data_IF_452526113151
#
_entry.id   IF_452526113151
#
_cell.length_a   1.000
_cell.length_b   1.000
_cell.length_c   1.000
_cell.angle_alpha   90.00
_cell.angle_beta   90.00
_cell.angle_gamma   90.00
#
_symmetry.space_group_name_H-M   'P 1'
#
loop_
_entity.id
_entity.type
_entity.pdbx_description
1 polymer ?
#
# COMPACT_ATOMS: atom_id res chain seq x y z
N UNK A 1 17.18 -68.73 -9.84
CA UNK A 1 17.19 -67.12 -10.39
C UNK A 1 15.74 -67.31 -10.60
N UNK A 2 15.25 -66.32 -9.89
CA UNK A 2 13.44 -65.97 -9.02
C UNK A 2 13.07 -65.12 -7.86
N UNK A 3 14.27 -64.55 -7.18
CA UNK A 3 13.87 -64.02 -6.00
C UNK A 3 14.80 -62.65 -6.00
N UNK A 4 15.73 -62.23 -6.88
CA UNK A 4 16.46 -60.88 -6.68
C UNK A 4 15.35 -59.74 -7.68
N UNK A 5 14.60 -59.93 -8.17
CA UNK A 5 13.59 -58.98 -9.10
C UNK A 5 12.01 -58.25 -8.04
N UNK A 6 11.90 -58.99 -7.20
CA UNK A 6 10.89 -58.53 -5.80
C UNK A 6 11.28 -57.62 -5.16
N UNK A 7 12.48 -56.91 -4.99
CA UNK A 7 13.42 -56.16 -3.68
C UNK A 7 13.24 -55.08 -4.17
N UNK A 8 12.75 -54.37 -5.81
CA UNK A 8 13.53 -53.35 -6.82
C UNK A 8 11.97 -52.48 -7.04
N UNK A 9 11.05 -53.03 -6.51
CA UNK A 9 10.16 -52.14 -6.78
C UNK A 9 9.77 -51.58 -5.73
N UNK A 10 10.19 -52.19 -4.50
CA UNK A 10 9.49 -51.68 -2.56
C UNK A 10 10.28 -50.46 -2.20
N UNK A 11 11.62 -49.92 -3.33
CA UNK A 11 12.34 -49.11 -3.12
C UNK A 11 11.53 -47.23 -3.75
N UNK A 12 11.22 -47.77 -4.40
CA UNK A 12 10.52 -46.54 -5.45
C UNK A 12 9.33 -45.89 -5.09
N UNK A 13 8.89 -46.07 -3.82
CA UNK A 13 7.19 -45.78 -3.11
C UNK A 13 7.32 -45.29 -1.98
N UNK A 14 8.57 -44.53 -1.56
CA UNK A 14 8.43 -43.91 -0.53
C UNK A 14 9.30 -42.55 -0.83
N UNK A 15 8.55 -41.59 -1.25
CA UNK A 15 9.29 -40.33 -1.25
C UNK A 15 8.12 -38.87 -2.38
N UNK A 16 6.95 -39.16 -1.53
CA UNK A 16 6.67 -37.75 -2.19
C UNK A 16 5.33 -37.52 -1.26
N UNK A 17 5.45 -37.07 0.18
CA UNK A 17 5.04 -36.48 0.73
C UNK A 17 5.35 -34.96 1.01
N UNK A 18 4.35 -33.94 0.31
CA UNK A 18 4.78 -32.87 0.50
C UNK A 18 5.06 -32.42 2.28
N UNK A 19 6.08 -31.78 2.22
CA UNK A 19 6.27 -31.14 3.51
C UNK A 19 5.63 -30.34 3.25
N UNK A 20 4.68 -29.99 4.62
CA UNK A 20 4.00 -28.85 4.51
C UNK A 20 5.14 -27.44 5.23
N UNK A 21 5.32 -26.83 3.62
CA UNK A 21 6.24 -25.51 4.39
C UNK A 21 5.28 -24.47 5.15
N UNK A 22 5.77 -24.61 6.18
CA UNK A 22 5.39 -23.55 7.52
C UNK A 22 6.25 -22.52 6.85
N UNK A 23 5.25 -21.72 6.92
CA UNK A 23 5.61 -20.37 6.41
C UNK A 23 6.43 -19.81 7.89
N UNK A 24 8.30 -19.76 8.11
CA UNK A 24 8.40 -19.10 8.88
C UNK A 24 8.36 -17.66 8.94
N UNK A 25 7.07 -17.16 9.58
CA UNK A 25 7.41 -15.98 10.42
C UNK A 25 8.77 -15.64 11.04
N UNK A 26 9.00 -14.65 9.91
CA UNK A 26 10.02 -13.86 10.55
C UNK A 26 10.36 -13.39 12.01
N UNK A 27 10.94 -13.71 12.44
CA UNK A 27 11.18 -13.34 13.80
C UNK A 27 11.22 -11.73 13.82
N UNK A 28 10.87 -10.73 13.92
CA UNK A 28 11.26 -9.27 14.07
C UNK A 28 12.33 -8.76 14.52
N UNK A 29 13.17 -8.06 13.89
CA UNK A 29 14.45 -8.08 14.74
C UNK A 29 14.40 -7.35 16.29
N UNK A 30 15.21 -7.65 17.39
CA UNK A 30 15.30 -7.88 18.21
C UNK A 30 14.78 -6.14 19.51
N UNK A 31 15.21 -4.94 18.20
CA UNK A 31 15.08 -3.70 18.31
C UNK A 31 13.57 -3.73 18.31
N UNK A 32 12.96 -4.14 17.17
CA UNK A 32 11.34 -3.71 16.73
C UNK A 32 10.31 -4.43 18.02
N UNK A 33 11.26 -5.98 18.19
CA UNK A 33 10.29 -6.29 19.48
C UNK A 33 10.34 -5.20 20.50
N UNK A 34 11.24 -4.89 21.01
CA UNK A 34 11.65 -4.15 22.27
C UNK A 34 11.28 -2.93 22.48
N UNK A 35 10.16 -2.55 21.34
CA UNK A 35 9.73 -1.18 20.34
C UNK A 35 8.29 -1.80 20.84
N UNK A 36 7.94 -3.04 20.28
CA UNK A 36 6.55 -3.19 20.17
C UNK A 36 6.13 -4.00 21.83
N UNK A 37 6.97 -4.09 22.72
CA UNK A 37 6.43 -4.54 24.00
C UNK A 37 6.61 -3.47 24.86
N UNK A 38 7.14 -1.94 24.56
CA UNK A 38 6.84 -0.77 25.72
C UNK A 38 5.76 -0.68 24.89
N UNK A 39 5.13 -0.45 23.79
CA UNK A 39 3.96 0.00 23.30
C UNK A 39 2.78 -0.33 23.77
N UNK A 40 1.43 0.66 24.27
CA UNK A 40 0.38 0.32 24.54
C UNK A 40 0.10 -0.26 23.28
N UNK A 41 -1.82 -0.91 24.21
CA UNK A 41 -2.89 -0.83 22.76
C UNK A 41 -3.14 0.09 22.01
N UNK A 42 -2.96 1.42 22.15
CA UNK A 42 -3.97 2.46 21.64
C UNK A 42 -2.21 3.08 20.10
N UNK A 43 -1.25 2.48 20.72
CA UNK A 43 -0.03 3.32 19.89
C UNK A 43 -0.15 1.71 18.74
N UNK A 44 -0.19 0.79 19.14
CA UNK A 44 0.35 -0.10 18.32
C UNK A 44 -1.32 -0.28 17.31
N UNK A 45 -2.38 -0.59 17.69
CA UNK A 45 -3.70 0.35 16.76
C UNK A 45 -3.41 1.61 15.71
N UNK A 46 -2.57 2.49 16.65
CA UNK A 46 -2.38 3.59 15.63
C UNK A 46 -1.59 3.35 14.31
N UNK A 47 -0.32 2.38 14.61
CA UNK A 47 0.23 2.20 13.95
C UNK A 47 -0.15 1.72 12.48
N UNK A 48 -1.16 0.89 12.35
CA UNK A 48 -1.48 0.28 11.86
C UNK A 48 -2.83 1.12 10.43
N UNK A 49 -2.45 2.20 10.70
CA UNK A 49 -3.50 3.28 9.78
C UNK A 49 -2.70 4.58 9.04
N UNK A 50 -2.70 4.79 7.92
CA UNK A 50 -2.32 5.56 6.96
C UNK A 50 -3.30 6.74 7.12
N UNK A 51 -3.61 8.22 7.48
CA UNK A 51 -4.35 8.80 7.50
C UNK A 51 -4.23 10.28 6.51
N UNK A 52 -5.44 10.85 6.48
CA UNK A 52 -5.26 12.18 5.76
C UNK A 52 -5.98 13.46 6.47
N UNK A 53 -5.40 14.42 6.35
CA UNK A 53 -5.50 15.79 7.12
C UNK A 53 -5.92 16.92 5.94
N UNK A 54 -7.22 18.01 6.42
CA UNK A 54 -6.92 19.12 5.63
C UNK A 54 -6.00 20.01 6.19
N UNK A 55 -5.54 20.89 5.09
CA UNK A 55 -5.12 21.96 5.21
C UNK A 55 -3.55 21.90 5.68
N UNK A 56 -2.77 23.26 6.09
CA UNK A 56 -1.05 23.13 6.51
C UNK A 56 -1.05 22.94 8.17
N UNK A 57 -2.56 23.56 8.50
CA UNK A 57 -2.28 24.01 9.82
C UNK A 57 -1.55 22.37 11.05
N UNK A 58 -0.61 22.52 11.29
CA UNK A 58 0.19 22.07 12.34
C UNK A 58 0.36 22.56 13.79
N UNK A 59 -0.74 23.03 13.69
CA UNK A 59 -0.89 23.58 15.43
C UNK A 59 -0.89 22.56 16.62
N UNK A 60 -1.16 22.89 18.01
CA UNK A 60 -1.35 21.88 18.96
C UNK A 60 -2.72 21.80 19.11
N UNK A 61 -4.00 22.56 18.31
CA UNK A 61 -5.37 22.49 18.47
C UNK A 61 -5.73 22.04 17.51
N UNK A 62 -4.67 21.76 16.12
CA UNK A 62 -6.05 20.50 14.86
C UNK A 62 -5.46 20.09 14.89
N UNK A 63 -6.71 19.24 14.11
CA UNK A 63 -6.83 17.67 14.27
C UNK A 63 -6.03 16.70 13.36
N UNK A 64 -4.79 16.91 12.65
CA UNK A 64 -3.85 16.71 12.48
C UNK A 64 -2.81 16.25 14.22
N UNK A 65 -2.64 16.98 15.18
CA UNK A 65 -1.94 16.99 16.10
C UNK A 65 -3.08 15.70 17.00
N UNK A 66 -3.94 16.14 17.00
CA UNK A 66 -4.78 14.92 17.72
C UNK A 66 -4.92 13.71 17.29
N UNK A 67 -4.59 13.24 16.09
CA UNK A 67 -4.03 12.22 15.20
C UNK A 67 -3.11 11.66 15.82
N UNK A 68 -2.15 12.25 15.85
CA UNK A 68 -0.69 11.79 16.02
C UNK A 68 -0.61 11.68 17.44
N UNK A 69 -0.62 13.06 18.21
CA UNK A 69 -0.52 12.61 20.00
C UNK A 69 -1.57 11.90 20.81
N UNK A 70 -2.87 11.79 20.59
CA UNK A 70 -3.46 11.04 21.07
C UNK A 70 -3.84 9.46 20.13
N UNK A 71 -3.61 9.51 19.01
CA UNK A 71 -4.28 8.50 18.46
C UNK A 71 -3.18 7.29 17.39
N UNK A 72 -1.80 7.93 17.72
CA UNK A 72 -0.77 7.68 17.75
C UNK A 72 -0.67 6.73 16.08
N UNK A 73 -1.08 7.50 15.27
CA UNK A 73 -1.60 7.24 13.55
C UNK A 73 -0.06 6.85 13.18
N UNK A 74 0.48 5.72 12.22
CA UNK A 74 2.02 5.00 11.90
C UNK A 74 2.28 6.04 10.76
N UNK A 75 1.02 6.77 10.02
CA UNK A 75 1.47 7.71 9.19
C UNK A 75 0.46 8.51 8.75
N UNK A 76 0.76 9.45 7.58
CA UNK A 76 -0.24 10.82 6.43
C UNK A 76 0.12 10.02 5.69
N UNK A 77 -0.68 10.50 4.36
CA UNK A 77 -0.56 11.03 2.79
C UNK A 77 -0.65 12.40 2.60
N UNK A 78 -0.26 13.01 1.91
CA UNK A 78 -0.14 14.15 1.51
C UNK A 78 -1.10 14.16 0.64
N UNK A 79 -2.19 15.51 -0.09
CA UNK A 79 -3.15 15.18 -1.19
C UNK A 79 -3.25 16.92 -1.53
N UNK A 80 -3.34 16.68 -2.68
CA UNK A 80 -3.37 18.11 -3.07
C UNK A 80 -4.89 18.83 -2.82
N UNK A 81 -5.90 17.51 -3.20
CA UNK A 81 -7.40 18.29 -2.77
C UNK A 81 -7.30 18.67 -1.32
N UNK A 82 -6.52 18.26 -0.35
CA UNK A 82 -6.66 18.30 0.86
C UNK A 82 -6.57 19.60 1.52
N UNK A 83 -5.85 20.50 0.30
CA UNK A 83 -4.77 21.76 0.42
C UNK A 83 -3.65 21.56 1.53
N UNK A 84 -2.85 20.41 1.42
CA UNK A 84 -1.52 20.23 1.89
C UNK A 84 -0.39 20.43 1.26
N UNK A 85 -0.80 21.44 -0.23
CA UNK A 85 -0.07 21.87 -0.89
C UNK A 85 -0.38 23.25 -1.16
N UNK A 86 0.78 24.36 -0.95
CA UNK A 86 0.62 25.66 -1.65
C UNK A 86 1.31 26.05 -2.74
N UNK A 87 0.94 26.80 -3.43
CA UNK A 87 1.47 27.24 -4.87
C UNK A 87 3.01 27.36 -5.34
N UNK A 88 3.61 27.63 -3.91
CA UNK A 88 4.93 27.99 -3.70
C UNK A 88 5.09 26.44 -3.01
N UNK A 89 5.19 25.69 -3.45
CA UNK A 89 5.03 24.40 -2.39
C UNK A 89 6.12 23.83 -2.09
N UNK A 90 7.26 23.83 -2.29
CA UNK A 90 8.53 23.25 -2.02
C UNK A 90 9.15 23.27 -0.55
N UNK A 91 9.21 24.44 -0.12
CA UNK A 91 9.46 25.09 1.51
C UNK A 91 8.47 24.92 2.41
N UNK A 92 7.48 25.19 2.27
CA UNK A 92 5.86 25.00 2.72
C UNK A 92 6.12 23.33 3.57
N UNK A 93 5.66 22.80 2.20
CA UNK A 93 5.84 21.11 2.11
C UNK A 93 7.12 20.85 3.02
N UNK A 94 7.94 20.91 2.69
CA UNK A 94 9.37 20.49 4.34
C UNK A 94 8.77 21.21 5.44
N UNK A 95 8.71 22.20 5.55
CA UNK A 95 8.17 22.67 6.97
C UNK A 95 6.74 21.76 7.46
N UNK A 96 6.04 21.26 6.47
CA UNK A 96 4.76 20.99 7.25
C UNK A 96 5.09 19.33 7.24
N UNK A 97 6.18 18.72 6.90
CA UNK A 97 6.59 17.63 6.95
C UNK A 97 7.41 17.29 8.69
N UNK A 98 8.32 18.44 8.43
CA UNK A 98 9.56 18.57 9.85
C UNK A 98 8.33 18.75 11.31
N UNK A 99 7.05 19.74 10.60
CA UNK A 99 6.45 19.86 11.81
C UNK A 99 5.56 18.32 12.12
N UNK A 100 4.99 18.04 11.55
CA UNK A 100 4.39 16.50 11.78
C UNK A 100 5.16 15.50 12.31
N UNK A 101 6.80 15.24 12.10
CA UNK A 101 7.58 14.34 12.84
C UNK A 101 7.78 15.01 14.20
N UNK A 102 7.92 16.59 14.21
CA UNK A 102 8.46 17.41 15.55
C UNK A 102 7.35 17.06 16.72
N UNK A 103 5.70 16.99 16.09
CA UNK A 103 4.98 16.70 17.10
C UNK A 103 4.98 15.23 17.27
N UNK A 104 5.34 13.98 16.73
CA UNK A 104 5.45 13.00 16.89
C UNK A 104 6.76 12.63 18.18
N UNK A 105 7.95 13.37 17.76
CA UNK A 105 8.57 12.97 19.34
C UNK A 105 8.32 14.19 20.28
N UNK A 106 7.84 15.24 19.93
CA UNK A 106 7.85 16.02 21.27
C UNK A 106 6.57 15.43 21.95
N UNK A 107 5.20 14.75 21.65
CA UNK A 107 4.46 13.86 22.24
C UNK A 107 4.75 12.56 23.04
N UNK A 108 5.40 11.72 22.25
CA UNK A 108 6.40 10.76 22.75
C UNK A 108 7.64 11.39 24.01
N UNK A 109 8.06 12.04 23.57
CA UNK A 109 9.07 12.32 24.55
C UNK A 109 8.26 13.22 25.99
N UNK A 110 6.95 13.59 25.91
CA UNK A 110 6.29 14.23 27.09
C UNK A 110 4.63 13.88 26.84
N UNK A 111 4.54 12.33 26.97
CA UNK A 111 2.86 12.12 26.90
C UNK A 111 2.05 12.90 27.51
N UNK A 112 1.23 13.20 27.40
CA UNK A 112 -0.01 14.04 27.88
C UNK A 112 -0.82 12.79 28.74
N UNK A 113 -1.24 13.18 30.25
CA UNK A 113 -2.37 12.40 30.69
C UNK A 113 -3.47 11.88 29.94
N UNK A 114 -4.02 10.73 29.25
CA UNK A 114 -5.34 10.19 29.39
C UNK A 114 -6.31 11.31 30.08
N UNK A 115 -7.13 11.82 28.88
CA UNK A 115 -8.25 12.79 29.24
C UNK A 115 -9.07 11.99 30.10
N UNK A 116 -9.38 10.27 30.51
CA UNK A 116 -9.88 9.64 31.19
C UNK A 116 -9.80 9.27 32.22
N UNK A 117 -8.44 8.99 32.16
CA UNK A 117 -8.12 8.37 33.44
C UNK A 117 -6.84 8.96 34.34
N UNK A 118 -6.45 9.91 33.39
CA UNK A 118 -5.22 11.12 34.15
C UNK A 118 -4.33 10.69 34.45
N UNK A 119 -3.92 9.34 33.59
CA UNK A 119 -2.75 8.25 33.69
C UNK A 119 -2.05 8.37 32.66
N UNK A 120 -0.55 9.06 33.02
CA UNK A 120 0.58 9.25 32.00
C UNK A 120 1.00 7.93 31.26
N UNK A 121 0.54 7.21 30.36
CA UNK A 121 1.75 6.20 29.65
C UNK A 121 2.67 6.68 29.54
N UNK A 122 4.04 5.87 29.60
CA UNK A 122 4.68 6.30 28.74
C UNK A 122 4.92 5.80 27.21
N UNK A 123 5.53 6.86 26.43
CA UNK A 123 4.90 6.74 25.32
C UNK A 123 6.41 6.22 24.48
N UNK A 124 6.47 5.87 23.26
CA UNK A 124 7.29 5.02 22.22
C UNK A 124 6.89 5.98 21.06
N UNK A 125 8.82 6.83 21.00
CA UNK A 125 8.87 7.38 19.15
C UNK A 125 8.94 6.19 18.43
N UNK A 126 8.14 6.60 17.12
CA UNK A 126 7.96 6.13 16.12
C UNK A 126 7.73 6.87 15.08
N UNK A 127 8.54 7.04 14.45
CA UNK A 127 9.12 8.28 13.16
C UNK A 127 7.50 8.01 12.15
N UNK A 128 7.11 9.27 12.01
CA UNK A 128 5.58 8.98 10.95
C UNK A 128 5.95 8.89 9.53
N UNK A 129 5.32 7.86 8.82
CA UNK A 129 5.49 7.66 7.40
C UNK A 129 4.39 9.05 6.80
N UNK A 130 5.41 9.33 6.01
CA UNK A 130 4.88 11.00 5.56
C UNK A 130 4.78 10.62 3.96
N UNK A 131 3.46 9.94 3.50
CA UNK A 131 3.23 9.46 2.13
C UNK A 131 2.76 10.46 0.93
N UNK A 132 3.02 10.18 -0.76
CA UNK A 132 3.09 10.84 -1.46
C UNK A 132 2.57 9.85 -2.59
N UNK A 133 1.84 10.83 -3.74
CA UNK A 133 1.68 10.16 -5.34
C UNK A 133 2.07 11.03 -6.04
N UNK A 134 3.03 10.43 -6.96
CA UNK A 134 3.15 11.76 -8.28
C UNK A 134 4.02 10.59 -9.49
N UNK A 135 3.24 11.06 -10.23
CA UNK A 135 3.34 9.96 -11.09
C UNK A 135 3.85 10.87 -12.48
N UNK A 136 3.83 12.00 -12.69
CA UNK A 136 4.16 12.70 -13.63
C UNK A 136 3.42 12.85 -14.47
N UNK A 137 1.98 12.94 -14.36
CA UNK A 137 0.83 13.07 -14.92
C UNK A 137 -0.07 14.72 -14.84
N UNK A 138 0.26 15.10 -13.84
CA UNK A 138 -0.28 16.32 -13.46
C UNK A 138 -1.23 16.04 -11.99
N UNK A 139 -2.34 16.88 -12.28
CA UNK A 139 -3.36 16.45 -10.97
C UNK A 139 -4.63 16.06 -11.81
N UNK A 140 -5.24 14.66 -11.46
CA UNK A 140 -4.85 14.41 -10.09
C UNK A 140 -3.85 13.54 -9.24
N UNK A 141 -3.18 12.97 -9.88
CA UNK A 141 -2.50 11.99 -9.75
C UNK A 141 -0.77 12.46 -9.19
N UNK A 142 -0.77 13.55 -9.62
CA UNK A 142 0.28 14.40 -8.91
C UNK A 142 -0.01 15.22 -8.07
N UNK A 143 0.36 14.95 -6.70
CA UNK A 143 0.04 16.08 -5.52
C UNK A 143 0.91 17.40 -5.76
N UNK A 144 2.33 17.18 -5.98
CA UNK A 144 3.13 18.27 -5.73
C UNK A 144 3.05 18.88 -7.52
N UNK A 145 2.29 20.45 -7.47
CA UNK A 145 2.34 20.66 -9.54
C UNK A 145 3.25 21.47 -9.10
N UNK A 146 4.30 22.15 -8.66
CA UNK A 146 4.87 23.14 -8.49
C UNK A 146 6.16 23.07 -7.64
N UNK A 147 7.36 23.09 -8.42
CA UNK A 147 8.57 23.28 -7.25
C UNK A 147 9.49 21.99 -7.00
N UNK A 148 8.84 21.35 -8.16
CA UNK A 148 9.64 19.82 -8.21
C UNK A 148 10.24 20.26 -9.98
N UNK A 149 11.26 19.41 -10.75
CA UNK A 149 11.49 18.93 -11.87
C UNK A 149 10.78 18.62 -12.56
N UNK A 150 9.94 18.75 -13.60
CA UNK A 150 8.69 18.08 -14.63
C UNK A 150 9.58 17.41 -15.22
N UNK A 151 9.05 16.41 -14.50
CA UNK A 151 9.18 14.56 -14.74
C UNK A 151 8.31 14.04 -15.86
N UNK A 152 8.58 13.26 -16.94
CA UNK A 152 7.68 12.32 -17.86
C UNK A 152 7.08 11.55 -17.25
N UNK A 153 5.76 11.13 -17.97
CA UNK A 153 4.76 10.06 -17.41
C UNK A 153 4.99 8.85 -17.47
N UNK A 154 4.77 7.61 -16.90
CA UNK A 154 4.90 6.37 -16.72
C UNK A 154 5.31 5.86 -18.61
N UNK A 155 4.14 6.30 -19.14
CA UNK A 155 3.80 6.05 -20.14
C UNK A 155 4.91 6.53 -21.26
N UNK A 156 5.42 7.57 -21.10
CA UNK A 156 6.54 8.60 -21.86
C UNK A 156 7.92 7.96 -21.60
N UNK A 157 8.18 7.46 -20.00
CA UNK A 157 9.08 6.58 -19.95
C UNK A 157 9.00 5.55 -20.79
N UNK A 158 8.18 4.56 -20.53
CA UNK A 158 7.96 3.24 -21.22
C UNK A 158 8.51 3.25 -22.92
N UNK A 159 7.65 4.35 -23.66
CA UNK A 159 7.55 4.16 -24.85
C UNK A 159 8.98 4.55 -25.40
N UNK A 160 10.03 4.87 -24.54
CA UNK A 160 11.49 4.66 -24.97
C UNK A 160 12.49 3.72 -25.29
N UNK A 161 11.77 2.50 -24.35
CA UNK A 161 12.39 1.10 -24.70
C UNK A 161 13.57 1.03 -23.85
N UNK A 162 13.54 2.06 -22.93
CA UNK A 162 14.91 2.22 -22.51
C UNK A 162 15.51 2.39 -21.07
N UNK A 163 15.57 1.60 -20.11
CA UNK A 163 15.29 0.99 -18.65
C UNK A 163 16.23 2.22 -18.02
N UNK A 164 17.03 2.36 -18.49
CA UNK A 164 17.88 3.76 -18.24
C UNK A 164 17.71 4.96 -17.84
N UNK A 165 16.16 5.08 -18.33
CA UNK A 165 15.24 6.40 -18.27
C UNK A 165 14.59 6.25 -17.44
N UNK A 166 13.88 4.77 -17.24
CA UNK A 166 13.25 5.02 -15.92
C UNK A 166 14.12 4.92 -14.17
N UNK A 167 15.31 4.51 -14.65
CA UNK A 167 16.18 4.77 -13.48
C UNK A 167 16.65 5.76 -13.30
N UNK A 168 17.10 6.60 -14.27
CA UNK A 168 17.10 8.51 -13.90
C UNK A 168 15.76 9.02 -13.57
N UNK A 169 14.58 8.75 -14.07
CA UNK A 169 13.51 9.83 -13.93
C UNK A 169 13.30 9.26 -12.15
N UNK A 170 13.78 7.81 -12.10
CA UNK A 170 13.05 7.58 -10.35
C UNK A 170 14.52 8.04 -9.53
N UNK A 171 15.92 8.01 -9.80
CA UNK A 171 16.79 9.11 -8.97
C UNK A 171 16.68 10.39 -8.87
N UNK A 172 16.26 11.04 -9.62
CA UNK A 172 15.54 12.50 -9.49
C UNK A 172 14.40 12.70 -8.71
N UNK A 173 13.20 11.92 -8.55
CA UNK A 173 12.17 11.77 -8.02
C UNK A 173 12.66 11.61 -6.25
N UNK A 174 13.43 10.47 -6.11
CA UNK A 174 14.11 9.78 -4.74
C UNK A 174 14.06 11.14 -4.62
N UNK A 175 15.46 11.95 -5.23
CA UNK A 175 16.49 12.64 -4.31
C UNK A 175 15.08 14.03 -4.01
N UNK A 176 14.19 14.28 -4.78
CA UNK A 176 13.55 15.76 -4.57
C UNK A 176 12.57 15.48 -3.60
N UNK A 177 11.89 14.04 -3.60
CA UNK A 177 11.09 14.04 -2.32
C UNK A 177 11.84 13.76 -1.32
N UNK A 178 12.84 12.85 -1.20
CA UNK A 178 13.70 12.94 0.58
C UNK A 178 14.04 13.96 0.63
N UNK A 179 14.75 15.24 0.32
CA UNK A 179 14.52 16.00 -0.11
C UNK A 179 13.92 17.12 0.92
N UNK A 180 12.23 16.68 0.50
CA UNK A 180 10.81 17.74 1.09
C UNK A 180 11.04 16.70 2.63
N UNK A 181 11.42 15.45 2.84
CA UNK A 181 11.19 15.10 4.08
C UNK A 181 10.02 13.60 3.78
N UNK A 182 9.68 13.33 2.57
CA UNK A 182 8.62 12.25 2.63
C UNK A 182 9.60 10.98 2.63
N UNK A 183 9.10 10.02 3.07
CA UNK A 183 9.81 8.89 3.73
C UNK A 183 8.65 7.25 3.24
N UNK A 184 7.75 7.65 2.09
CA UNK A 184 6.53 6.85 1.58
C UNK A 184 6.21 7.38 0.21
N UNK A 185 6.55 6.63 -0.69
CA UNK A 185 6.07 6.52 -2.38
C UNK A 185 4.66 5.71 -2.66
N UNK A 186 3.69 6.17 -2.97
CA UNK A 186 2.39 5.22 -3.85
C UNK A 186 2.91 5.54 -5.04
N UNK A 187 3.64 4.57 -5.26
CA UNK A 187 4.09 3.74 -7.13
C UNK A 187 5.73 3.47 -6.59
N UNK A 188 6.04 3.12 -8.41
CA UNK A 188 5.39 2.99 -9.56
C UNK A 188 3.80 2.50 -9.94
N UNK A 189 3.19 2.61 -11.06
CA UNK A 189 2.36 1.76 -11.24
C UNK A 189 2.88 0.84 -12.13
N UNK A 190 2.36 -0.49 -11.68
CA UNK A 190 2.75 -1.78 -12.32
C UNK A 190 1.98 -2.56 -13.40
N UNK A 191 0.63 -1.65 -13.27
CA UNK A 191 -0.33 -2.46 -14.47
C UNK A 191 0.00 -2.49 -15.79
N UNK A 192 -0.68 -3.60 -16.38
CA UNK A 192 -0.21 -3.65 -17.90
C UNK A 192 -1.35 -3.57 -18.75
N UNK A 193 -1.51 -2.44 -19.51
CA UNK A 193 -2.53 -1.28 -20.18
C UNK A 193 -2.19 -2.67 -21.72
N UNK A 194 -3.39 -3.46 -21.16
CA UNK A 194 -4.22 -4.43 -22.08
C UNK A 194 -4.69 -3.52 -23.55
N UNK A 195 -5.89 -2.52 -23.43
CA UNK A 195 -6.39 -2.54 -24.60
C UNK A 195 -6.41 -0.77 -23.78
N UNK A 196 -6.05 0.75 -24.33
CA UNK A 196 -6.76 1.90 -24.12
C UNK A 196 -8.46 1.86 -24.60
N UNK A 197 -8.74 2.26 -23.55
CA UNK A 197 -9.94 2.98 -23.53
C UNK A 197 -10.49 3.87 -24.60
N UNK A 198 -10.76 4.34 -25.38
CA UNK A 198 -11.70 5.20 -26.32
C UNK A 198 -12.37 6.11 -25.70
N UNK A 199 -12.98 5.66 -24.68
CA UNK A 199 -13.69 6.86 -23.83
C UNK A 199 -13.05 7.45 -22.56
N UNK A 200 -12.04 6.76 -22.24
CA UNK A 200 -11.30 6.95 -20.82
C UNK A 200 -11.89 6.03 -19.82
N UNK A 201 -11.32 5.73 -18.93
CA UNK A 201 -11.62 4.95 -17.93
C UNK A 201 -10.59 3.67 -17.78
N UNK A 202 -9.54 3.67 -18.21
CA UNK A 202 -8.49 3.28 -18.28
C UNK A 202 -7.37 3.94 -17.19
N UNK A 203 -6.43 3.35 -17.11
CA UNK A 203 -4.82 4.32 -16.68
C UNK A 203 -4.43 5.61 -17.12
N UNK A 204 -4.30 5.29 -18.38
CA UNK A 204 -3.71 6.04 -19.54
C UNK A 204 -2.43 6.17 -19.46
N UNK A 205 -1.68 7.67 -19.20
CA UNK A 205 -0.66 7.60 -19.05
C UNK A 205 0.18 7.37 -18.00
N UNK A 206 -0.54 6.61 -16.78
CA UNK A 206 -0.44 6.65 -15.74
C UNK A 206 0.77 4.84 -15.33
N UNK A 207 0.61 4.42 -16.79
CA UNK A 207 1.36 2.94 -16.53
C UNK A 207 2.21 3.06 -17.97
N UNK A 208 3.65 1.72 -17.59
CA UNK A 208 4.41 1.91 -18.57
C UNK A 208 4.12 1.79 -19.87
N UNK A 209 3.10 0.82 -20.05
CA UNK A 209 2.65 0.24 -21.30
C UNK A 209 1.72 -1.16 -21.21
N UNK A 210 1.67 -1.67 -22.33
CA UNK A 210 0.88 -2.80 -22.76
C UNK A 210 1.85 -4.12 -22.79
N UNK A 211 3.14 -4.17 -22.37
CA UNK A 211 3.98 -5.38 -22.51
C UNK A 211 4.27 -5.95 -21.33
N UNK A 212 3.44 -7.31 -20.46
CA UNK A 212 4.15 -7.32 -19.19
C UNK A 212 5.22 -7.21 -18.87
N UNK A 213 6.41 -8.10 -19.93
CA UNK A 213 7.83 -7.62 -19.66
C UNK A 213 8.33 -6.47 -19.30
N UNK A 214 8.38 -5.61 -20.52
CA UNK A 214 8.99 -4.32 -20.44
C UNK A 214 8.22 -3.95 -18.96
N UNK A 215 6.54 -3.57 -18.52
CA UNK A 215 6.31 -2.95 -17.45
C UNK A 215 7.14 -3.08 -16.25
N UNK A 216 7.52 -4.65 -16.53
CA UNK A 216 8.38 -5.02 -14.95
C UNK A 216 9.69 -4.69 -14.98
N UNK A 217 10.29 -4.62 -16.32
CA UNK A 217 12.00 -3.75 -16.33
C UNK A 217 11.76 -2.76 -16.17
N UNK A 218 11.14 -1.84 -16.67
CA UNK A 218 10.54 -0.17 -16.64
C UNK A 218 10.41 0.20 -15.02
N UNK A 219 9.68 -0.81 -14.53
CA UNK A 219 9.58 -0.51 -12.97
C UNK A 219 10.49 -0.76 -12.14
N UNK A 220 11.15 -2.06 -12.37
CA UNK A 220 12.41 -2.33 -11.25
C UNK A 220 13.68 -1.27 -11.61
N UNK A 221 13.95 -0.68 -12.98
CA UNK A 221 14.52 0.38 -12.58
C UNK A 221 14.52 1.67 -12.32
N UNK A 222 13.16 1.97 -12.18
CA UNK A 222 12.29 2.84 -11.54
C UNK A 222 12.53 3.10 -10.14
N UNK A 223 12.45 2.02 -9.39
CA UNK A 223 12.39 1.65 -8.02
C UNK A 223 13.59 1.34 -7.73
N UNK A 224 15.16 1.15 -8.39
CA UNK A 224 16.24 1.59 -7.97
C UNK A 224 16.11 2.45 -8.51
N UNK A 225 16.11 3.59 -8.91
CA UNK A 225 16.21 4.87 -8.96
C UNK A 225 15.89 5.63 -7.66
N UNK A 226 14.59 5.42 -7.38
CA UNK A 226 13.85 5.90 -6.31
C UNK A 226 14.62 5.67 -5.01
N UNK A 227 15.02 4.27 -4.41
CA UNK A 227 16.26 4.11 -3.42
C UNK A 227 17.23 4.79 -4.00
N UNK A 228 18.11 4.56 -4.90
CA UNK A 228 19.65 5.60 -5.06
C UNK A 228 18.83 6.48 -4.64
N UNK A 229 18.21 7.12 -5.46
CA UNK A 229 18.39 8.89 -5.17
C UNK A 229 17.59 9.27 -4.13
N UNK A 230 17.22 8.59 -3.21
CA UNK A 230 16.32 8.55 -2.07
C UNK A 230 17.96 8.40 -1.02
N UNK A 231 18.82 7.98 -1.24
CA UNK A 231 19.48 6.73 -0.10
C UNK A 231 19.00 6.14 0.96
N UNK A 232 18.50 5.51 0.08
CA UNK A 232 17.10 4.43 1.11
C UNK A 232 16.44 4.72 1.87
N UNK A 233 16.16 6.48 1.63
CA UNK A 233 15.45 6.88 2.61
C UNK A 233 14.04 6.67 2.64
N UNK A 234 13.11 6.06 1.14
CA UNK A 234 11.80 6.27 0.23
C UNK A 234 11.40 5.12 0.44
N UNK A 235 10.59 4.60 1.21
CA UNK A 235 10.29 2.72 0.69
C UNK A 235 8.76 3.34 0.03
N UNK A 236 8.95 2.34 -0.91
CA UNK A 236 8.34 2.11 -2.16
C UNK A 236 7.41 1.55 -2.44
N UNK A 237 6.51 1.77 -2.34
CA UNK A 237 4.88 0.98 -3.03
C UNK A 237 4.23 0.83 -3.95
N UNK A 238 4.37 -0.31 -4.99
CA UNK A 238 4.42 -0.33 -5.90
C UNK A 238 2.79 -0.77 -5.96
N UNK A 239 1.96 -0.49 -6.98
CA UNK A 239 0.79 -0.49 -7.71
C UNK A 239 -0.13 -0.83 -9.03
N UNK A 240 -1.18 -0.80 -8.91
CA UNK A 240 -2.48 -1.01 -7.99
C UNK A 240 -2.14 -2.69 -8.01
N UNK A 241 -1.66 -3.60 -7.10
CA UNK A 241 -1.29 -4.84 -7.00
C UNK A 241 -2.81 -5.50 -6.95
N UNK A 242 -2.95 -6.69 -7.30
CA UNK A 242 -2.17 -7.71 -8.03
C UNK A 242 -2.02 -7.21 -9.91
N UNK A 243 -2.91 -6.20 -9.87
CA UNK A 243 -2.81 -5.37 -11.31
C UNK A 243 -4.27 -5.56 -11.64
N UNK A 244 -4.55 -3.88 -12.20
CA UNK A 244 -5.55 -3.32 -12.85
C UNK A 244 -6.13 -3.37 -13.88
N UNK A 245 -4.20 -3.53 -14.91
CA UNK A 245 -4.12 -2.79 -16.79
C UNK A 245 -5.22 -2.78 -16.98
N UNK A 246 -6.06 -4.77 -16.83
CA UNK A 246 -6.86 -4.82 -18.14
C UNK A 246 -8.49 -4.54 -17.57
N UNK A 247 -8.61 -3.49 -16.77
CA UNK A 247 -9.93 -3.31 -16.08
C UNK A 247 -10.41 -1.67 -17.58
N UNK A 248 -11.58 -2.03 -17.81
CA UNK A 248 -12.42 -0.60 -18.56
C UNK A 248 -12.98 0.63 -17.57
N UNK A 249 -12.40 0.58 -16.34
CA UNK A 249 -12.56 1.49 -15.00
C UNK A 249 -11.29 1.78 -14.15
N UNK A 250 -11.15 3.03 -13.73
CA UNK A 250 -11.06 3.62 -13.07
C UNK A 250 -10.79 2.93 -11.28
N UNK A 251 -10.08 2.43 -10.94
CA UNK A 251 -9.82 1.79 -9.21
C UNK A 251 -10.51 2.59 -8.44
N UNK A 252 -10.57 3.82 -8.31
CA UNK A 252 -10.83 4.36 -7.43
C UNK A 252 -12.30 4.88 -7.41
N UNK A 253 -13.04 4.61 -9.33
CA UNK A 253 -14.65 5.41 -9.12
C UNK A 253 -15.62 3.71 -8.74
N UNK A 254 -14.43 2.54 -9.51
CA UNK A 254 -15.60 1.51 -9.32
C UNK A 254 -14.77 0.04 -9.32
N UNK A 255 -15.24 -0.72 -8.28
CA UNK A 255 -14.43 -1.99 -8.48
C UNK A 255 -14.65 -2.59 -9.54
N UNK A 256 -13.49 -3.12 -10.28
CA UNK A 256 -13.95 -3.85 -11.67
C UNK A 256 -14.06 -5.17 -11.41
N UNK A 257 -14.16 -5.60 -12.31
CA UNK A 257 -13.32 -7.38 -12.53
C UNK A 257 -12.63 -7.72 -13.63
N UNK A 258 -11.59 -8.47 -13.70
CA UNK A 258 -10.42 -8.83 -14.43
C UNK A 258 -10.80 -10.28 -14.85
N UNK A 259 -11.63 -10.48 -16.08
CA UNK A 259 -12.16 -11.48 -16.66
C UNK A 259 -11.16 -12.38 -17.33
N UNK A 260 -9.78 -12.96 -16.75
CA UNK A 260 -9.20 -13.79 -16.71
C UNK A 260 -8.50 -14.75 -15.89
N UNK A 261 -8.31 -16.09 -16.25
CA UNK A 261 -7.58 -17.03 -15.84
C UNK A 261 -6.56 -17.10 -14.91
N UNK A 262 -6.09 -17.91 -13.89
CA UNK A 262 -5.02 -17.91 -13.18
C UNK A 262 -3.84 -18.04 -13.82
N UNK A 263 -3.90 -18.62 -15.07
CA UNK A 263 -2.48 -18.76 -15.88
C UNK A 263 -2.16 -17.88 -17.14
N UNK A 264 -3.73 -17.01 -17.55
CA UNK A 264 -3.32 -15.49 -17.75
C UNK A 264 -2.93 -14.39 -16.96
N UNK A 265 -3.72 -14.24 -15.85
CA UNK A 265 -3.04 -13.35 -14.96
C UNK A 265 -1.34 -13.51 -14.41
N UNK A 266 -1.07 -14.78 -14.34
CA UNK A 266 0.33 -15.24 -14.17
C UNK A 266 1.12 -14.78 -15.25
N UNK A 267 0.81 -14.50 -16.74
CA UNK A 267 1.05 -14.29 -17.83
C UNK A 267 1.28 -12.86 -18.14
N UNK A 268 0.59 -12.01 -17.24
CA UNK A 268 0.04 -10.94 -17.51
C UNK A 268 0.21 -9.65 -16.37
N UNK A 269 -0.67 -9.94 -15.61
CA UNK A 269 -1.12 -9.18 -14.66
C UNK A 269 0.49 -9.25 -13.53
N UNK A 270 0.52 -9.96 -13.34
CA UNK A 270 1.52 -10.55 -11.89
C UNK A 270 3.13 -10.65 -12.43
N UNK A 271 3.13 -10.41 -13.92
CA UNK A 271 4.46 -10.59 -14.24
C UNK A 271 5.11 -9.13 -13.79
N UNK A 272 5.06 -7.91 -13.78
CA UNK A 272 5.56 -6.98 -13.51
C UNK A 272 5.61 -6.84 -11.97
N UNK A 273 4.73 -7.29 -11.25
CA UNK A 273 5.23 -7.47 -9.91
C UNK A 273 6.14 -8.51 -9.04
N UNK A 274 6.05 -9.51 -9.93
CA UNK A 274 7.01 -10.68 -9.91
C UNK A 274 8.36 -10.11 -9.93
N UNK A 275 8.73 -9.08 -10.46
CA UNK A 275 9.92 -8.74 -10.96
C UNK A 275 10.39 -7.89 -9.72
N UNK A 276 9.45 -7.04 -9.35
CA UNK A 276 9.80 -5.71 -8.32
C UNK A 276 10.04 -6.51 -7.11
N UNK A 277 9.23 -7.59 -6.66
CA UNK A 277 9.31 -8.75 -5.36
C UNK A 277 10.52 -9.83 -5.76
N UNK A 278 9.82 -11.30 -5.58
CA UNK A 278 10.55 -12.73 -5.88
C UNK A 278 11.65 -12.57 -6.54
N UNK A 279 11.56 -12.26 -7.70
CA UNK A 279 12.68 -12.29 -9.14
C UNK A 279 13.10 -10.69 -9.13
N UNK A 280 12.99 -9.98 -8.02
CA UNK A 280 14.50 -9.05 -8.26
C UNK A 280 15.73 -9.31 -8.23
N UNK A 281 16.52 -8.55 -8.49
CA UNK A 281 18.02 -8.95 -9.14
C UNK A 281 18.60 -8.00 -7.94
N UNK A 282 18.17 -7.36 -6.84
CA UNK A 282 19.22 -6.59 -6.10
C UNK A 282 17.98 -6.17 -5.04
N UNK A 283 18.39 -5.77 -3.86
CA UNK A 283 17.79 -4.95 -3.15
C UNK A 283 17.22 -4.01 -3.03
N UNK A 284 17.88 -2.71 -3.83
CA UNK A 284 17.54 -1.50 -4.31
C UNK A 284 16.35 -1.78 -5.44
N UNK A 285 15.94 -2.98 -6.11
CA UNK A 285 15.33 -2.96 -7.07
C UNK A 285 14.24 -3.41 -6.50
N UNK A 286 14.01 -4.11 -4.97
CA UNK A 286 13.01 -4.64 -4.69
C UNK A 286 11.49 -3.41 -4.39
N UNK A 287 10.25 -3.52 -4.44
CA UNK A 287 9.61 -2.96 -3.96
C UNK A 287 9.65 -3.00 -2.04
N UNK A 288 9.52 -2.34 -1.63
CA UNK A 288 9.30 -2.52 -0.53
C UNK A 288 7.75 -3.04 -0.15
N UNK A 289 6.67 -2.31 -0.42
CA UNK A 289 5.16 -3.01 -0.94
C UNK A 289 4.26 -2.73 -1.49
N UNK A 290 3.02 -3.53 -1.17
CA UNK A 290 2.55 -3.67 -2.42
C UNK A 290 1.25 -2.61 -2.34
N UNK A 291 0.35 -2.18 -2.94
CA UNK A 291 -0.85 -1.56 -2.51
C UNK A 291 -1.87 -2.24 -3.44
N UNK A 292 -2.90 -2.77 -2.55
CA UNK A 292 -3.60 -4.00 -2.92
C UNK A 292 -4.98 -2.62 -2.92
N UNK A 293 -5.04 -3.49 -4.46
CA UNK A 293 -6.34 -2.70 -5.42
C UNK A 293 -8.03 -3.20 -5.06
N UNK A 294 -8.76 -2.87 -5.22
CA UNK A 294 -10.15 -3.12 -4.41
C UNK A 294 -10.83 -3.72 -6.60
N UNK A 295 -10.43 -4.82 -6.88
CA UNK A 295 -10.66 -5.14 -8.15
C UNK A 295 -10.70 -6.64 -7.86
N UNK A 296 -11.43 -7.33 -8.73
CA UNK A 296 -11.73 -8.79 -8.85
C UNK A 296 -11.55 -9.58 -9.68
N UNK A 297 -10.89 -10.55 -9.33
CA UNK A 297 -10.37 -11.75 -10.46
C UNK A 297 -11.02 -13.27 -10.76
N UNK A 298 -11.44 -12.89 -11.86
CA UNK A 298 -12.35 -14.34 -11.90
C UNK A 298 -11.83 -15.50 -12.20
N UNK A 299 -10.22 -15.36 -11.92
CA UNK A 299 -9.65 -16.61 -12.27
C UNK A 299 -9.48 -16.75 -10.98
N UNK A 300 -9.38 -16.55 -9.80
CA UNK A 300 -9.36 -17.04 -8.37
C UNK A 300 -10.57 -17.16 -7.65
N UNK A 301 -11.90 -16.23 -8.21
CA UNK A 301 -13.33 -15.87 -7.60
C UNK A 301 -14.32 -16.51 -7.92
N UNK A 302 -14.01 -17.36 -9.23
CA UNK A 302 -14.67 -17.88 -10.58
C UNK A 302 -16.03 -17.08 -11.03
N UNK A 303 -17.33 -17.78 -10.32
CA UNK A 303 -18.87 -16.61 -10.67
C UNK A 303 -18.44 -15.68 -9.85
N UNK A 304 -18.13 -14.08 -10.45
CA UNK A 304 -18.43 -13.16 -9.49
C UNK A 304 -19.80 -12.29 -10.24
N UNK A 305 -20.11 -11.84 -8.43
CA UNK A 305 -21.77 -11.26 -8.55
C UNK A 305 -21.34 -9.85 -8.02
N UNK A 306 -22.82 -9.01 -7.95
CA UNK A 306 -21.77 -7.33 -6.96
C UNK A 306 -21.27 -7.75 -5.76
N UNK A 307 -21.86 -8.46 -5.08
CA UNK A 307 -21.54 -8.95 -3.69
C UNK A 307 -20.09 -9.55 -3.37
N UNK A 308 -19.78 -10.11 -4.61
CA UNK A 308 -18.00 -11.02 -4.32
C UNK A 308 -16.72 -9.51 -3.92
N UNK A 309 -16.37 -9.84 -2.76
CA UNK A 309 -15.54 -8.91 -2.60
C UNK A 309 -13.99 -8.71 -2.95
N UNK A 310 -14.02 -8.01 -3.41
CA UNK A 310 -12.77 -6.97 -3.99
C UNK A 310 -11.31 -8.20 -3.32
N UNK A 311 -10.31 -8.19 -3.62
CA UNK A 311 -9.23 -8.90 -3.31
C UNK A 311 -8.55 -8.59 -1.99
N UNK A 312 -8.81 -6.96 -2.11
CA UNK A 312 -8.13 -6.02 -0.64
C UNK A 312 -9.30 -6.42 0.61
N UNK A 313 -10.51 -6.75 0.50
CA UNK A 313 -11.58 -7.66 1.33
C UNK A 313 -11.69 -8.95 1.77
N UNK A 314 -10.78 -9.90 0.48
CA UNK A 314 -10.88 -11.31 0.19
C UNK A 314 -9.43 -12.29 0.88
N UNK A 315 -9.73 -12.18 2.61
CA UNK A 315 -8.53 -13.18 3.12
C UNK A 315 -8.13 -14.46 2.12
N UNK A 316 -8.96 -15.08 1.66
CA UNK A 316 -8.73 -16.27 0.88
C UNK A 316 -8.41 -15.92 -0.32
N UNK A 317 -8.49 -14.97 -1.08
CA UNK A 317 -7.66 -14.59 -2.51
C UNK A 317 -6.53 -14.31 -2.24
N UNK A 318 -6.54 -13.06 -1.62
CA UNK A 318 -5.17 -12.56 -1.54
C UNK A 318 -4.35 -13.42 -0.52
N UNK A 319 -4.52 -14.69 0.20
CA UNK A 319 -3.47 -15.58 0.87
C UNK A 319 -3.21 -16.36 -0.13
N UNK A 320 -3.92 -16.37 -1.27
CA UNK A 320 -4.06 -17.60 -2.35
C UNK A 320 -2.47 -17.19 -3.27
N UNK A 321 -2.53 -15.41 -3.64
CA UNK A 321 -1.82 -14.51 -4.57
C UNK A 321 -0.47 -14.66 -3.79
N UNK A 322 -0.30 -14.56 -2.21
CA UNK A 322 0.71 -13.79 -1.77
C UNK A 322 1.80 -15.47 -1.87
N UNK A 323 0.61 -16.52 -1.60
CA UNK A 323 1.49 -17.92 -1.94
C UNK A 323 1.98 -18.56 -2.76
N UNK A 324 2.09 -17.47 -4.00
CA UNK A 324 2.54 -17.67 -5.00
C UNK A 324 4.39 -17.88 -4.36
N UNK A 325 5.65 -19.01 -5.78
CA UNK A 325 6.87 -18.49 -4.97
C UNK A 325 7.14 -17.52 -5.07
N UNK A 326 6.77 -16.75 -6.19
CA UNK A 326 7.50 -15.76 -6.79
C UNK A 326 7.02 -14.10 -5.35
N UNK A 327 5.72 -14.25 -4.94
CA UNK A 327 5.46 -13.34 -3.36
C UNK A 327 6.00 -14.15 -2.07
N UNK A 328 6.26 -15.30 -1.92
CA UNK A 328 5.80 -15.60 -0.97
C UNK A 328 7.54 -15.36 -0.13
N UNK A 329 8.53 -15.27 -0.71
CA UNK A 329 10.04 -14.92 -0.14
C UNK A 329 9.58 -13.52 0.27
N UNK A 330 9.89 -12.75 -0.62
CA UNK A 330 9.93 -10.97 -0.59
C UNK A 330 8.16 -11.07 0.25
N UNK A 331 7.40 -11.80 0.65
CA UNK A 331 6.60 -11.17 1.93
C UNK A 331 6.65 -11.52 3.23
N UNK A 332 7.72 -12.89 3.32
CA UNK A 332 7.74 -13.45 4.66
C UNK A 332 9.60 -12.71 4.94
N UNK A 333 9.60 -11.98 3.88
CA UNK A 333 11.29 -11.04 4.51
C UNK A 333 10.82 -10.03 5.02
N UNK A 334 9.66 -9.43 5.20
CA UNK A 334 8.85 -8.21 5.56
C UNK A 334 8.69 -7.65 4.42
N UNK A 335 8.17 -8.02 2.89
CA UNK A 335 7.31 -7.24 1.73
C UNK A 335 5.95 -6.94 2.63
N UNK A 336 5.98 -5.45 2.69
CA UNK A 336 4.38 -4.88 3.02
C UNK A 336 3.32 -4.71 2.51
N UNK A 337 2.03 -5.05 3.06
CA UNK A 337 0.90 -5.09 2.08
C UNK A 337 0.01 -4.03 2.83
N UNK A 338 -0.34 -3.06 1.78
CA UNK A 338 -0.98 -1.50 1.80
C UNK A 338 -2.51 -1.70 1.35
N UNK A 339 -3.48 -1.36 2.33
CA UNK A 339 -4.74 -1.56 1.02
C UNK A 339 -4.63 -0.19 0.44
N UNK A 340 -4.92 -0.11 -1.15
CA UNK A 340 -5.70 1.02 -1.22
C UNK A 340 -6.48 1.66 -0.76
N UNK A 341 -6.97 3.25 -0.99
CA UNK A 341 -7.70 4.12 -0.37
C UNK A 341 -9.30 3.63 -0.14
N UNK A 342 -9.41 3.36 1.05
CA UNK A 342 -10.56 2.78 1.67
C UNK A 342 -11.45 4.21 1.41
N UNK A 343 -11.16 5.28 0.94
CA UNK A 343 -12.46 6.42 0.93
C UNK A 343 -12.53 6.89 -0.51
N UNK A 344 -12.52 6.05 -1.01
CA UNK A 344 -12.56 6.04 -2.87
C UNK A 344 -14.18 5.62 -2.55
N UNK A 345 -14.69 6.21 -3.98
CA UNK A 345 -16.40 5.86 -4.02
C UNK A 345 -16.40 4.63 -4.40
N UNK A 346 -15.44 3.65 -4.83
CA UNK A 346 -15.70 2.30 -5.37
C UNK A 346 -15.62 1.29 -4.27
N UNK A 347 -15.38 2.22 -2.88
CA UNK A 347 -15.17 1.23 -1.60
C UNK A 347 -16.90 1.26 -0.90
N UNK A 348 -17.67 2.77 -1.46
CA UNK A 348 -18.44 3.58 -0.80
C UNK A 348 -19.49 2.68 -1.26
N UNK A 349 -19.56 2.24 -2.57
CA UNK A 349 -20.34 1.84 -3.71
C UNK A 349 -20.43 0.14 -3.27
N UNK A 350 -19.41 -0.63 -3.51
CA UNK A 350 -19.31 -1.79 -2.74
C UNK A 350 -20.42 -2.33 -1.76
N UNK A 351 -19.86 -1.72 -0.59
CA UNK A 351 -21.04 -1.74 0.18
C UNK A 351 -22.09 -1.21 0.67
N UNK A 352 -22.35 -0.11 -0.30
CA UNK A 352 -23.73 -0.01 -0.40
C UNK A 352 -24.93 -0.75 -1.66
N UNK A 353 -23.94 -1.31 -2.58
CA UNK A 353 -25.01 -2.55 -2.87
C UNK A 353 -25.39 -3.38 -2.45
N UNK A 354 -25.11 -4.00 -1.48
CA UNK A 354 -25.77 -4.60 -0.39
C UNK A 354 -27.34 -4.61 0.42
N UNK A 355 -27.62 -2.64 0.43
CA UNK A 355 -28.60 -2.47 0.16
C UNK A 355 -29.02 -1.40 1.64
N UNK A 356 -27.54 -1.35 2.21
CA UNK A 356 -27.47 -0.64 3.46
C UNK A 356 -26.97 0.78 3.59
N UNK A 357 -26.49 1.30 4.68
CA UNK A 357 -25.45 2.40 4.69
C UNK A 357 -24.09 2.13 4.25
N UNK A 358 -23.30 2.59 4.00
CA UNK A 358 -21.59 2.75 3.96
C UNK A 358 -21.35 2.64 5.34
N UNK A 359 -20.70 1.93 6.38
CA UNK A 359 -20.03 1.75 7.67
C UNK A 359 -18.84 1.44 7.61
N UNK A 360 -17.90 2.66 7.28
CA UNK A 360 -16.66 2.61 7.25
C UNK A 360 -15.40 2.09 7.87
N UNK A 361 -15.67 1.74 9.51
CA UNK A 361 -15.43 0.61 10.18
C UNK A 361 -15.33 -1.09 9.76
N UNK A 362 -16.26 -0.92 9.59
CA UNK A 362 -16.72 -2.74 8.52
C UNK A 362 -15.70 -2.73 7.81
N UNK A 363 -15.54 -1.69 6.48
CA UNK A 363 -14.32 -1.99 5.16
C UNK A 363 -13.14 -2.04 6.10
N UNK A 364 -12.47 -1.16 6.90
CA UNK A 364 -11.31 -0.90 7.30
C UNK A 364 -11.10 -2.45 8.16
N UNK A 365 -12.05 -3.04 8.55
CA UNK A 365 -12.31 -4.62 9.44
C UNK A 365 -11.99 -5.50 8.60
N UNK A 366 -12.54 -5.71 7.39
CA UNK A 366 -12.42 -6.66 6.48
C UNK A 366 -11.59 -6.36 5.41
N UNK A 367 -10.72 -4.98 5.16
CA UNK A 367 -9.47 -4.87 4.84
C UNK A 367 -8.27 -5.72 5.84
N UNK A 368 -8.67 -5.42 6.60
CA UNK A 368 -7.21 -5.63 8.15
C UNK A 368 -7.26 -7.45 8.16
N UNK A 369 -8.55 -8.37 8.28
CA UNK A 369 -8.90 -9.09 8.27
C UNK A 369 -8.24 -10.20 6.25
N UNK A 370 -8.81 -9.10 5.48
CA UNK A 370 -7.85 -9.71 4.38
C UNK A 370 -6.24 -9.86 4.28
N UNK A 371 -5.66 -9.65 5.40
CA UNK A 371 -4.20 -9.35 5.46
C UNK A 371 -3.20 -8.35 5.06
N UNK A 372 -4.00 -6.54 5.02
CA UNK A 372 -3.27 -5.85 4.99
C UNK A 372 -2.16 -5.68 5.84
N UNK A 373 -1.17 -5.20 5.91
CA UNK A 373 -0.85 -4.56 7.20
C UNK A 373 -0.97 -3.24 7.41
N UNK A 374 -0.71 -2.53 6.80
CA UNK A 374 -1.33 -0.89 6.91
C UNK A 374 -2.71 -0.96 6.13
N UNK A 375 -3.93 0.17 6.50
CA UNK A 375 -4.90 0.50 5.88
C UNK A 375 -4.89 2.14 5.71
N UNK A 376 -4.57 2.40 4.54
CA UNK A 376 -4.85 3.24 3.85
C UNK A 376 -6.23 4.16 4.11
N UNK A 377 -6.64 4.96 4.66
CA UNK A 377 -8.35 5.55 5.39
C UNK A 377 -8.57 6.57 4.15
N UNK A 378 -7.60 7.20 3.62
CA UNK A 378 -8.11 8.31 2.50
C UNK A 378 -9.19 9.43 3.20
N UNK A 379 -9.89 9.91 2.49
CA UNK A 379 -11.01 10.85 3.30
C UNK A 379 -12.25 10.26 3.09
N UNK A 380 -11.94 8.70 3.74
CA UNK A 380 -12.84 8.08 4.28
C UNK A 380 -14.21 8.97 4.65
N UNK A 381 -15.15 8.79 4.49
CA UNK A 381 -16.61 8.80 5.26
C UNK A 381 -17.84 7.63 5.45
N UNK A 382 -18.40 8.16 6.53
CA UNK A 382 -19.59 6.92 6.99
C UNK A 382 -20.23 7.54 7.09
N UNK A 383 -21.57 6.43 7.10
CA UNK A 383 -22.92 7.25 6.77
C UNK A 383 -23.28 7.24 8.49
N UNK A 384 -22.57 6.89 9.04
CA UNK A 384 -22.71 7.38 10.94
C UNK A 384 -21.75 8.28 11.45
N UNK A 385 -21.01 9.25 10.73
CA UNK A 385 -20.73 9.93 10.80
C UNK A 385 -20.40 11.54 9.84
N UNK A 386 -20.29 12.52 11.06
CA UNK A 386 -20.45 13.76 10.50
C UNK A 386 -19.25 13.98 9.38
N UNK A 387 -18.05 13.67 9.30
CA UNK A 387 -17.05 13.50 8.40
C UNK A 387 -16.13 12.94 8.73
N UNK A 388 -14.81 13.03 7.73
CA UNK A 388 -13.73 12.13 8.02
C UNK A 388 -12.59 12.02 9.00
N UNK A 389 -12.71 13.15 9.29
CA UNK A 389 -12.11 12.83 10.39
C UNK A 389 -12.55 12.56 11.66
N UNK A 390 -14.00 12.79 11.86
CA UNK A 390 -15.37 11.69 13.04
C UNK A 390 -14.94 10.23 12.38
N UNK A 391 -14.75 10.02 11.00
CA UNK A 391 -15.11 8.48 10.96
C UNK A 391 -13.39 7.50 11.19
N UNK A 392 -12.82 8.84 10.97
CA UNK A 392 -11.24 7.94 11.37
C UNK A 392 -11.19 7.62 12.49
N UNK A 393 -11.22 8.58 13.70
CA UNK A 393 -11.39 8.25 15.24
C UNK A 393 -11.96 6.87 15.46
N UNK A 394 -13.61 7.05 14.68
CA UNK A 394 -14.58 6.25 14.97
C UNK A 394 -13.92 4.72 14.80
N UNK A 395 -12.99 4.56 13.62
CA UNK A 395 -12.41 3.07 13.26
C UNK A 395 -11.08 2.83 14.46
N UNK A 396 -10.27 4.06 14.48
CA UNK A 396 -9.33 3.59 15.59
C UNK A 396 -9.71 3.29 16.71
N UNK A 397 -10.61 4.07 17.22
CA UNK A 397 -11.37 3.34 18.47
C UNK A 397 -12.04 1.86 18.40
N UNK A 398 -12.59 1.62 17.46
CA UNK A 398 -13.34 -0.06 17.39
C UNK A 398 -12.08 -0.82 17.41
N UNK A 399 -11.09 -0.44 16.44
CA UNK A 399 -9.59 -1.24 16.54
C UNK A 399 -9.08 -1.77 18.00
N UNK A 400 -8.67 -0.26 18.66
CA UNK A 400 -8.51 -0.35 19.90
C UNK A 400 -9.24 -1.05 20.99
N UNK A 401 -10.66 -0.54 20.96
CA UNK A 401 -11.52 -1.71 21.79
C UNK A 401 -11.57 -3.41 21.05
N UNK A 402 -11.49 -3.93 20.20
CA UNK A 402 -11.29 -4.72 19.67
C UNK A 402 -9.74 -5.63 20.28
N UNK A 403 -8.76 -5.10 19.97
CA UNK A 403 -7.95 -5.44 20.82
C UNK A 403 -7.40 -5.54 21.95
N UNK A 404 -8.11 -4.91 22.69
CA UNK A 404 -8.59 -4.83 24.59
C UNK A 404 -9.59 -5.88 24.96
N UNK A 405 -10.07 -6.45 23.76
CA UNK A 405 -11.23 -7.99 23.88
C UNK A 405 -10.68 -9.25 23.84
N UNK A 406 -8.97 -9.27 22.72
CA UNK A 406 -8.52 -10.26 22.69
C UNK A 406 -7.47 -10.78 23.38
#
# INVERSE_FOLDING_TARGET
MRLTRVILLIVLGVTLMPIPVQAQTSVPPAEVQLILNSMTPEERVGQLFLVTFNGTDASSTSQVHDLIARYHVGGMVLLARNNNFSPDAVAQTHDLIESLQRFEWNTSANPEPDPITGVVAESVYVPLFVGVAQEGNGYPTDQILNGLTPLPSEMAIGATWNTEFAKRVGEVRGSELSALGFNLFLGPSLDVLEAPAVSGGDLGPRVFGGDPFWVGEMGRAYITGLHNGSSDQLLVIAKHFPGVGGSDRLPEDEVSTIRKSIDQLKQIEFVPFFTVTGNAVSQESKADGLLVSHIRYQGFQGNIRATTRPISFDPQVLKQILALPEFSAWYSEGGLMISDDLGTPAVSDFYESGGGPFIARTAARDAFLAGNDLLYLGNIKSSDAPDSYTTTVRIMDFFAQKYRED
#
